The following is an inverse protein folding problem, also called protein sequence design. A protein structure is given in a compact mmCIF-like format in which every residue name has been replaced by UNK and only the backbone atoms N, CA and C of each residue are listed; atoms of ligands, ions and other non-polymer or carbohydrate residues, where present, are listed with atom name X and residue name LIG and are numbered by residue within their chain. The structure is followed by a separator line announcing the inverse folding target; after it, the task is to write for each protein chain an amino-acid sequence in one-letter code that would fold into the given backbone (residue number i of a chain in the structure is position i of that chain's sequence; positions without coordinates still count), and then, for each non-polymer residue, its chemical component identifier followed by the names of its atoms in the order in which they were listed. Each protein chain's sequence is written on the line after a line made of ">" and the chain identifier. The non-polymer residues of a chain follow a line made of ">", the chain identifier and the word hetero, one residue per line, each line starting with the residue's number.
data_IF_918612967570
#
_entry.id   IF_918612967570
#
_cell.length_a   1.000
_cell.length_b   1.000
_cell.length_c   1.000
_cell.angle_alpha   90.00
_cell.angle_beta   90.00
_cell.angle_gamma   90.00
#
_symmetry.space_group_name_H-M   'P 1'
#
loop_
_entity.id
_entity.type
_entity.pdbx_description
1 polymer ?
#
# COMPACT_ATOMS: atom_id res chain seq x y z
N UNK A 1 3.50 19.99 -20.29
CA UNK A 1 2.97 19.05 -19.39
C UNK A 1 3.51 19.33 -17.74
N UNK A 2 2.93 19.60 -17.13
CA UNK A 2 3.25 20.06 -15.83
C UNK A 2 3.98 19.12 -14.91
N UNK A 3 4.53 19.04 -13.98
CA UNK A 3 5.12 17.96 -12.89
C UNK A 3 4.72 18.93 -11.82
N UNK A 4 3.84 17.89 -10.76
CA UNK A 4 3.67 18.33 -9.12
C UNK A 4 4.08 17.63 -8.80
N UNK A 5 5.17 17.82 -7.47
CA UNK A 5 5.62 17.46 -6.36
C UNK A 5 4.96 17.38 -5.12
N UNK A 6 4.65 16.77 -4.28
CA UNK A 6 4.55 16.62 -2.92
C UNK A 6 5.40 15.82 -2.30
N UNK A 7 5.82 16.15 -1.03
CA UNK A 7 6.98 15.67 0.13
C UNK A 7 5.69 15.31 1.24
N UNK A 8 5.75 14.16 2.16
CA UNK A 8 5.51 13.80 3.63
C UNK A 8 6.08 12.80 4.15
N UNK A 9 6.22 13.10 5.46
CA UNK A 9 6.68 12.68 6.71
C UNK A 9 6.09 11.86 7.91
N UNK A 10 5.80 10.63 8.29
CA UNK A 10 5.47 10.17 9.33
C UNK A 10 6.58 9.19 10.40
N UNK A 11 7.04 10.36 11.32
CA UNK A 11 7.94 9.74 12.09
C UNK A 11 7.63 8.15 13.03
N UNK A 12 8.03 7.19 13.01
CA UNK A 12 7.66 6.06 13.49
C UNK A 12 8.81 5.32 14.77
N UNK A 13 8.42 4.38 15.71
CA UNK A 13 9.28 4.40 16.46
C UNK A 13 9.99 2.76 16.33
N UNK A 14 9.24 2.55 15.38
CA UNK A 14 9.61 0.53 14.29
C UNK A 14 10.38 0.69 13.08
N UNK A 15 11.60 -0.32 13.45
CA UNK A 15 12.88 0.34 12.56
C UNK A 15 12.55 0.13 10.80
N UNK A 16 13.75 1.11 10.61
CA UNK A 16 13.54 1.10 9.14
C UNK A 16 13.09 -0.22 8.09
N UNK A 17 13.86 -1.10 8.19
CA UNK A 17 13.83 -2.52 8.04
C UNK A 17 12.64 -3.05 7.89
N UNK A 18 12.24 -2.88 9.18
CA UNK A 18 10.93 -3.62 9.21
C UNK A 18 9.33 -2.40 8.81
N UNK A 19 10.01 -1.35 9.10
CA UNK A 19 8.64 -0.46 8.18
C UNK A 19 8.50 -0.72 6.57
N UNK A 20 9.62 -0.86 5.98
CA UNK A 20 9.98 -0.80 4.32
C UNK A 20 9.49 -2.71 4.00
N UNK A 21 10.01 -3.32 4.92
CA UNK A 21 9.27 -4.98 4.85
C UNK A 21 7.63 -4.64 4.49
N UNK A 22 6.80 -4.25 6.31
CA UNK A 22 5.56 -4.51 5.73
C UNK A 22 4.66 -3.41 5.01
N UNK A 23 5.55 -2.20 4.53
CA UNK A 23 4.88 -1.27 3.91
C UNK A 23 4.83 -1.99 2.08
N UNK A 24 5.77 -1.87 1.87
CA UNK A 24 6.59 -2.04 0.34
C UNK A 24 6.53 -3.34 0.03
N UNK A 25 7.37 -4.31 0.29
CA UNK A 25 7.73 -5.84 0.57
C UNK A 25 5.96 -6.48 0.63
N UNK A 26 5.61 -6.74 1.71
CA UNK A 26 5.01 -7.56 2.04
C UNK A 26 3.12 -6.78 2.01
N UNK A 27 3.24 -5.14 1.57
CA UNK A 27 2.38 -4.70 2.08
C UNK A 27 0.82 -5.13 1.42
N UNK A 28 0.57 -5.91 0.42
CA UNK A 28 -0.41 -6.04 -0.63
C UNK A 28 -1.42 -7.19 0.49
N UNK A 29 -0.21 -7.93 1.02
CA UNK A 29 -0.89 -9.06 2.04
C UNK A 29 -1.63 -8.41 3.24
N UNK A 30 -0.85 -7.73 3.77
CA UNK A 30 -0.82 -6.29 5.47
C UNK A 30 -1.93 -5.76 5.07
N UNK A 31 -2.22 -4.86 3.99
CA UNK A 31 -2.90 -3.99 3.61
C UNK A 31 -4.35 -4.63 3.81
N UNK A 32 -4.82 -5.70 3.12
CA UNK A 32 -6.11 -6.45 2.83
C UNK A 32 -6.63 -6.78 4.74
N UNK A 33 -5.23 -6.88 5.16
CA UNK A 33 -5.27 -8.00 6.72
C UNK A 33 -5.73 -6.51 8.14
N UNK A 34 -5.01 -5.44 7.48
CA UNK A 34 -5.61 -3.93 8.32
C UNK A 34 -6.53 -2.98 7.95
N UNK A 35 -7.07 -3.21 6.74
CA UNK A 35 -8.24 -2.34 6.33
C UNK A 35 -9.28 -3.68 5.36
N UNK A 36 -9.43 -4.75 6.09
CA UNK A 36 -10.46 -5.59 5.27
C UNK A 36 -11.64 -5.08 5.16
N UNK A 37 -12.50 -4.07 5.64
CA UNK A 37 -13.42 -3.29 5.09
C UNK A 37 -13.09 -2.08 4.01
N UNK A 38 -11.88 -1.95 3.54
CA UNK A 38 -11.79 -1.11 2.33
C UNK A 38 -10.93 -2.21 1.52
N UNK A 39 -10.57 -2.75 1.98
CA UNK A 39 -9.20 -4.08 0.41
C UNK A 39 -10.19 -4.93 0.18
N UNK A 40 -11.09 -5.00 -0.64
CA UNK A 40 -11.04 -6.62 -1.01
C UNK A 40 -10.19 -7.62 -1.42
N UNK A 41 -9.37 -7.29 -2.30
CA UNK A 41 -7.67 -8.44 -2.69
C UNK A 41 -6.99 -7.26 -3.55
N UNK A 42 -5.91 -7.50 -3.22
CA UNK A 42 -4.79 -7.48 -4.22
C UNK A 42 -4.35 -8.26 -5.16
N UNK A 43 -4.30 -8.21 -6.30
CA UNK A 43 -3.59 -8.77 -7.51
C UNK A 43 -1.49 -8.59 -8.10
N UNK A 44 -1.00 -9.55 -7.75
CA UNK A 44 0.10 -8.85 -8.70
C UNK A 44 0.68 -9.36 -9.94
N UNK A 45 1.34 -8.45 -10.53
CA UNK A 45 2.16 -9.55 -11.88
C UNK A 45 3.31 -9.20 -11.82
N UNK A 46 4.51 -9.87 -11.23
CA UNK A 46 5.91 -10.35 -11.13
C UNK A 46 6.03 -10.93 -9.89
N UNK A 47 7.63 -10.90 -9.60
CA UNK A 47 8.45 -11.50 -8.36
C UNK A 47 8.52 -10.97 -7.24
N UNK A 48 7.53 -9.15 -7.13
CA UNK A 48 7.87 -8.62 -6.10
C UNK A 48 8.81 -7.36 -6.06
N UNK A 49 9.87 -7.49 -6.91
CA UNK A 49 10.90 -7.06 -7.38
C UNK A 49 10.98 -5.50 -8.33
N UNK A 50 11.88 -5.07 -8.55
CA UNK A 50 11.99 -3.81 -9.52
C UNK A 50 10.77 -3.93 -11.28
N UNK A 51 9.89 -3.09 -11.09
CA UNK A 51 8.72 -3.72 -12.26
C UNK A 51 7.80 -4.19 -11.76
N UNK A 52 6.93 -4.90 -10.64
CA UNK A 52 6.19 -5.64 -10.20
C UNK A 52 4.55 -4.53 -10.62
N UNK A 53 4.07 -4.97 -11.06
CA UNK A 53 2.32 -4.16 -11.08
C UNK A 53 1.38 -5.02 -9.90
N UNK A 54 0.70 -3.85 -9.58
CA UNK A 54 -0.31 -4.15 -8.06
C UNK A 54 -1.25 -3.66 -8.66
N UNK A 55 -2.13 -4.49 -8.73
CA UNK A 55 -3.83 -3.99 -8.99
C UNK A 55 -4.63 -4.46 -7.18
N UNK A 56 -5.07 -3.33 -6.79
CA UNK A 56 -5.92 -3.20 -5.70
C UNK A 56 -7.77 -3.07 -6.42
N UNK A 57 -8.02 -4.30 -5.44
CA UNK A 57 -9.55 -4.18 -5.78
C UNK A 57 -10.10 -3.50 -4.19
N UNK A 58 -11.05 -2.29 -4.28
CA UNK A 58 -11.37 -1.78 -2.88
C UNK A 58 -12.75 -2.41 -3.11
N UNK A 59 -13.55 -2.42 -1.97
CA UNK A 59 -14.79 -2.72 -1.38
C UNK A 59 -15.84 -1.68 -2.18
N UNK A 60 -16.91 -2.22 -2.84
CA UNK A 60 -17.78 -1.23 -3.07
C UNK A 60 -18.55 -0.75 -1.41
N UNK A 61 -18.97 0.73 -1.74
CA UNK A 61 -18.96 1.55 -1.04
C UNK A 61 -18.73 2.14 0.22
N UNK A 62 -17.55 1.85 0.69
CA UNK A 62 -16.76 2.83 1.60
C UNK A 62 -16.13 4.27 1.64
N UNK A 63 -16.82 5.39 1.65
CA UNK A 63 -16.10 6.20 1.79
C UNK A 63 -15.42 6.29 3.00
N UNK A 64 -13.69 6.36 2.37
CA UNK A 64 -13.22 6.99 3.58
C UNK A 64 -13.57 8.60 4.14
N UNK A 65 -14.37 8.30 5.04
CA UNK A 65 -14.00 9.75 5.69
C UNK A 65 -12.95 10.16 6.51
N UNK A 66 -12.35 10.75 5.54
CA UNK A 66 -11.39 12.35 6.70
C UNK A 66 -11.16 13.40 5.35
#
# INVERSE_FOLDING_TARGET
>A
MAIFSFEAEVTTSIPPAKMFKAFVVDGEKIAAQIFPEAIKSVASEGDGGPGTIKQVHFNEGKKTNN
#
